data_IF_194719402524
#
_entry.id   IF_194719402524
#
_cell.length_a   1.000
_cell.length_b   1.000
_cell.length_c   1.000
_cell.angle_alpha   90.00
_cell.angle_beta   90.00
_cell.angle_gamma   90.00
#
_symmetry.space_group_name_H-M   'P 1'
#
loop_
_entity.id
_entity.type
_entity.pdbx_description
1 polymer ?
#
# COMPACT_ATOMS: atom_id res chain seq x y z
N UNK A 1 -44.64 -32.41 11.18
CA UNK A 1 -44.53 -32.56 9.98
C UNK A 1 -43.45 -32.06 9.23
N UNK A 2 -44.41 -30.44 9.09
CA UNK A 2 -43.94 -29.41 8.07
C UNK A 2 -42.97 -29.05 8.52
N UNK A 3 -42.84 -28.62 9.77
CA UNK A 3 -41.69 -28.03 10.68
C UNK A 3 -40.46 -28.47 10.31
N UNK A 4 -40.24 -30.19 10.37
CA UNK A 4 -39.36 -30.80 10.02
C UNK A 4 -38.27 -30.52 8.84
N UNK A 5 -39.30 -30.53 7.98
CA UNK A 5 -39.03 -30.22 6.81
C UNK A 5 -38.63 -28.95 6.44
N UNK A 6 -38.92 -28.26 7.29
CA UNK A 6 -38.26 -26.70 7.42
C UNK A 6 -36.50 -26.67 7.51
N UNK A 7 -37.02 -27.39 9.01
CA UNK A 7 -35.24 -27.19 9.77
C UNK A 7 -34.06 -28.12 9.04
N UNK A 8 -34.86 -29.10 7.78
CA UNK A 8 -33.89 -30.14 7.29
C UNK A 8 -33.25 -28.98 6.04
N UNK A 9 -34.08 -28.53 5.41
CA UNK A 9 -34.16 -27.53 3.91
C UNK A 9 -33.19 -26.64 4.65
N UNK A 10 -33.02 -25.97 5.55
CA UNK A 10 -32.58 -24.60 6.26
C UNK A 10 -30.65 -25.02 6.39
N UNK A 11 -30.78 -25.92 7.20
CA UNK A 11 -29.35 -27.10 7.25
C UNK A 11 -29.07 -27.55 6.36
N UNK A 12 -29.41 -27.79 5.05
CA UNK A 12 -28.79 -28.04 3.52
C UNK A 12 -28.21 -27.19 3.05
N UNK A 13 -29.08 -25.90 2.86
CA UNK A 13 -28.48 -24.86 2.73
C UNK A 13 -27.03 -23.99 3.42
N UNK A 14 -26.78 -24.34 4.67
CA UNK A 14 -25.58 -23.99 5.10
C UNK A 14 -24.59 -24.69 4.94
N UNK A 15 -24.64 -25.64 4.23
CA UNK A 15 -24.01 -26.75 4.45
C UNK A 15 -22.97 -26.37 2.77
N UNK A 16 -23.71 -25.97 1.96
CA UNK A 16 -23.23 -25.55 0.68
C UNK A 16 -22.21 -24.27 0.90
N UNK A 17 -22.43 -23.57 1.61
CA UNK A 17 -21.73 -22.41 1.27
C UNK A 17 -20.46 -22.20 1.93
N UNK A 18 -20.17 -23.28 2.56
CA UNK A 18 -18.56 -23.68 3.20
C UNK A 18 -17.69 -24.42 1.79
N UNK A 19 -18.28 -24.81 0.86
CA UNK A 19 -17.74 -25.27 -0.38
C UNK A 19 -17.10 -24.16 -1.29
N UNK A 20 -17.26 -22.61 -0.97
CA UNK A 20 -16.77 -22.24 -2.08
C UNK A 20 -15.47 -21.08 -1.56
N UNK A 21 -14.93 -21.25 -0.72
CA UNK A 21 -13.27 -21.20 -0.50
C UNK A 21 -12.27 -21.94 -0.41
N UNK A 22 -12.28 -22.67 -1.93
CA UNK A 22 -10.52 -23.19 -1.98
C UNK A 22 -10.40 -22.07 -3.16
N UNK A 23 -9.72 -20.73 -2.51
CA UNK A 23 -8.75 -20.12 -2.67
C UNK A 23 -7.37 -21.26 -2.96
N UNK A 24 -7.25 -21.63 -4.20
CA UNK A 24 -6.14 -22.32 -4.45
C UNK A 24 -5.00 -21.44 -4.78
N UNK A 25 -4.24 -21.41 -3.85
CA UNK A 25 -2.90 -20.95 -4.10
C UNK A 25 -2.10 -21.27 -5.01
N UNK A 26 -2.50 -20.70 -6.28
CA UNK A 26 -1.30 -20.81 -7.62
C UNK A 26 0.09 -20.83 -6.99
N UNK A 27 0.67 -22.11 -6.82
CA UNK A 27 1.93 -22.36 -6.98
C UNK A 27 2.33 -22.14 -8.06
N UNK A 28 3.27 -20.76 -7.80
CA UNK A 28 3.67 -20.38 -9.14
C UNK A 28 4.90 -20.86 -9.43
N UNK A 29 4.52 -22.35 -10.52
CA UNK A 29 6.01 -22.85 -10.70
C UNK A 29 6.55 -22.25 -12.04
N UNK A 30 7.90 -22.32 -11.10
CA UNK A 30 8.83 -21.30 -11.98
C UNK A 30 9.82 -22.57 -12.53
N UNK A 31 8.90 -22.29 -13.81
CA UNK A 31 9.60 -23.31 -15.26
C UNK A 31 11.51 -22.74 -14.60
N UNK A 32 12.09 -23.23 -14.43
CA UNK A 32 13.60 -23.16 -14.25
C UNK A 32 13.83 -24.48 -14.89
N UNK A 33 13.02 -25.47 -16.07
CA UNK A 33 13.31 -26.29 -16.99
C UNK A 33 14.49 -25.63 -17.95
N UNK A 34 16.18 -25.95 -18.03
CA UNK A 34 17.31 -25.77 -18.85
C UNK A 34 18.24 -25.76 -18.38
N UNK A 35 18.93 -27.26 -18.90
CA UNK A 35 20.35 -27.30 -18.59
C UNK A 35 20.92 -27.11 -19.82
N UNK A 36 21.03 -25.72 -20.06
CA UNK A 36 21.81 -24.94 -21.29
C UNK A 36 23.33 -24.99 -20.76
N UNK A 37 23.91 -26.04 -21.00
CA UNK A 37 25.62 -25.83 -20.87
C UNK A 37 25.35 -25.07 -22.32
N UNK A 38 25.99 -23.59 -22.24
CA UNK A 38 26.42 -22.59 -22.93
C UNK A 38 27.40 -21.67 -22.59
N UNK A 39 28.71 -21.95 -21.89
CA UNK A 39 29.88 -21.02 -22.14
C UNK A 39 29.61 -20.31 -23.24
N UNK A 40 29.10 -19.04 -23.15
CA UNK A 40 29.35 -17.43 -23.51
C UNK A 40 29.07 -16.53 -22.98
N UNK A 41 30.54 -16.16 -22.03
CA UNK A 41 31.07 -14.72 -21.73
C UNK A 41 30.14 -13.46 -21.74
N UNK A 42 28.67 -13.55 -21.57
CA UNK A 42 28.20 -12.21 -21.50
C UNK A 42 26.78 -12.04 -21.15
N UNK A 43 26.91 -12.91 -20.01
CA UNK A 43 25.85 -12.52 -19.48
C UNK A 43 25.99 -12.07 -17.95
N UNK A 44 26.79 -12.12 -17.38
CA UNK A 44 27.21 -11.25 -16.11
C UNK A 44 27.66 -9.82 -16.48
N UNK A 45 26.36 -9.54 -16.62
CA UNK A 45 25.78 -7.82 -16.56
C UNK A 45 24.35 -7.80 -16.46
N UNK A 46 23.63 -8.53 -16.74
CA UNK A 46 21.91 -8.51 -16.72
C UNK A 46 21.47 -8.41 -14.86
N UNK A 47 22.59 -8.49 -14.03
CA UNK A 47 22.35 -8.15 -13.03
C UNK A 47 22.69 -6.88 -12.31
N UNK A 48 22.93 -5.97 -13.55
CA UNK A 48 23.37 -4.43 -13.30
C UNK A 48 22.64 -3.77 -13.05
N UNK A 49 21.68 -3.85 -11.89
CA UNK A 49 21.13 -2.43 -11.54
C UNK A 49 19.65 -1.93 -11.03
N UNK A 50 18.72 -3.17 -10.84
CA UNK A 50 17.16 -2.90 -10.86
C UNK A 50 16.86 -2.34 -9.55
N UNK A 51 17.97 -0.85 -9.40
CA UNK A 51 17.93 0.21 -8.57
C UNK A 51 17.38 1.45 -8.38
N UNK A 52 17.06 1.85 -7.97
CA UNK A 52 16.21 3.12 -8.31
C UNK A 52 17.25 4.01 -8.25
N UNK A 53 18.44 4.06 -7.60
CA UNK A 53 19.56 4.82 -7.44
C UNK A 53 20.13 5.58 -8.89
N UNK A 54 20.55 4.08 -9.93
CA UNK A 54 20.81 4.15 -11.23
C UNK A 54 19.45 3.98 -12.41
N UNK A 55 18.31 3.78 -11.80
CA UNK A 55 17.60 3.68 -13.01
C UNK A 55 16.20 4.72 -12.22
N UNK A 56 15.91 5.60 -12.01
CA UNK A 56 14.94 6.11 -11.21
C UNK A 56 13.59 6.01 -11.70
N UNK A 57 13.37 5.70 -13.22
CA UNK A 57 11.92 5.45 -13.75
C UNK A 57 11.44 3.81 -13.23
N UNK A 58 12.03 3.00 -12.46
CA UNK A 58 11.88 1.98 -11.91
C UNK A 58 10.31 2.32 -10.97
N UNK A 59 10.77 3.58 -10.50
CA UNK A 59 9.91 3.40 -9.50
C UNK A 59 8.50 4.20 -9.83
N UNK A 60 8.57 4.26 -10.95
CA UNK A 60 7.22 4.70 -12.04
C UNK A 60 5.93 3.49 -12.15
N UNK A 61 6.85 2.13 -12.28
CA UNK A 61 5.88 1.26 -12.16
C UNK A 61 5.00 0.63 -11.22
N UNK A 62 3.72 0.62 -11.76
CA UNK A 62 2.60 0.59 -11.48
C UNK A 62 3.27 -0.86 -10.21
N UNK A 63 2.41 -0.75 -9.05
CA UNK A 63 2.79 -1.51 -8.17
C UNK A 63 4.52 -0.66 -7.17
N UNK A 64 4.82 -0.11 -7.43
CA UNK A 64 6.06 0.36 -6.83
C UNK A 64 5.25 1.50 -5.12
N UNK A 65 5.98 1.41 -4.03
CA UNK A 65 5.23 2.10 -3.20
C UNK A 65 5.31 3.72 -3.12
N UNK A 66 6.49 3.91 -4.13
CA UNK A 66 5.66 5.49 -4.87
C UNK A 66 6.84 5.84 -6.10
N UNK A 67 6.88 6.83 -6.22
CA UNK A 67 7.34 7.62 -7.51
C UNK A 67 8.88 8.35 -7.15
N UNK A 68 9.12 8.12 -5.44
CA UNK A 68 10.63 9.26 -5.91
C UNK A 68 11.65 7.88 -5.13
N UNK A 69 13.08 7.78 -5.55
CA UNK A 69 13.91 7.40 -5.20
C UNK A 69 14.66 7.58 -4.02
N UNK A 70 14.40 6.90 -2.81
CA UNK A 70 15.33 7.02 -1.80
C UNK A 70 16.34 5.87 -0.96
N UNK A 71 17.86 6.17 -1.10
CA UNK A 71 18.52 4.97 -0.62
C UNK A 71 18.29 3.55 -1.37
N UNK A 72 18.45 3.25 -2.45
CA UNK A 72 17.81 2.55 -3.21
C UNK A 72 16.55 2.00 -3.76
N UNK A 73 15.05 2.79 -2.46
CA UNK A 73 14.15 2.38 -2.45
C UNK A 73 12.88 3.52 -3.07
N UNK A 74 11.81 2.84 -3.73
CA UNK A 74 10.97 3.46 -4.21
C UNK A 74 10.47 4.13 -3.11
N UNK A 75 9.71 5.06 -2.86
CA UNK A 75 8.84 5.75 -1.99
C UNK A 75 8.03 6.84 -2.28
N UNK A 76 7.27 7.59 -1.72
CA UNK A 76 6.83 8.64 -1.88
C UNK A 76 6.48 10.03 -0.72
N UNK A 77 7.40 10.96 -1.47
CA UNK A 77 7.98 11.94 -0.97
C UNK A 77 6.25 12.92 -0.42
N UNK A 78 5.02 12.65 -0.42
CA UNK A 78 3.68 13.11 -0.66
C UNK A 78 2.89 12.62 0.39
N UNK A 79 3.40 11.12 0.70
CA UNK A 79 2.51 10.90 1.80
C UNK A 79 3.75 10.05 2.89
N UNK A 80 4.49 9.54 2.65
CA UNK A 80 5.78 8.60 3.16
C UNK A 80 6.09 10.10 4.90
N UNK A 81 5.88 9.79 5.53
CA UNK A 81 6.68 10.40 6.81
C UNK A 81 7.76 9.85 7.44
N UNK A 82 8.38 8.98 6.70
CA UNK A 82 9.84 8.95 7.25
C UNK A 82 10.99 9.68 5.79
N UNK A 83 9.92 10.06 4.44
CA UNK A 83 10.40 10.78 3.65
C UNK A 83 9.74 11.97 2.99
N UNK A 84 9.19 12.95 3.84
CA UNK A 84 8.54 13.78 3.15
C UNK A 84 9.09 15.08 2.93
N UNK A 85 8.61 15.36 1.17
CA UNK A 85 8.84 15.83 0.56
C UNK A 85 10.57 15.93 0.31
N UNK A 86 11.64 15.37 0.81
CA UNK A 86 12.90 14.48 0.22
C UNK A 86 12.99 13.07 0.83
N UNK A 87 13.96 13.09 0.52
CA UNK A 87 14.72 11.44 1.03
C UNK A 87 15.02 11.95 2.27
N UNK A 88 14.95 11.00 3.38
CA UNK A 88 15.09 11.27 5.30
C UNK A 88 14.89 11.82 6.02
N UNK A 89 13.73 13.55 5.02
CA UNK A 89 12.74 14.02 5.79
C UNK A 89 11.74 13.53 6.58
N UNK A 90 12.44 12.99 7.89
CA UNK A 90 11.38 12.50 8.79
C UNK A 90 10.02 13.63 9.40
N UNK A 91 8.99 13.19 9.55
CA UNK A 91 8.23 14.34 10.23
C UNK A 91 8.64 13.96 11.80
N UNK A 92 8.27 15.20 12.26
CA UNK A 92 8.13 15.20 14.11
C UNK A 92 7.65 14.12 15.12
N UNK A 93 7.03 13.62 15.64
CA UNK A 93 6.02 13.08 16.10
C UNK A 93 4.63 13.55 16.34
N UNK A 94 3.86 13.13 16.01
CA UNK A 94 2.32 13.29 16.02
C UNK A 94 1.93 13.86 14.54
N UNK A 95 2.98 14.45 13.65
CA UNK A 95 2.83 14.79 12.43
C UNK A 95 2.85 13.64 11.35
N UNK A 96 1.77 13.97 10.24
CA UNK A 96 1.60 13.04 8.97
C UNK A 96 2.14 13.53 7.89
N UNK A 97 2.75 12.86 6.80
CA UNK A 97 2.88 13.83 5.36
C UNK A 97 1.73 14.05 4.85
N UNK A 98 1.71 15.18 4.48
CA UNK A 98 0.59 15.44 3.27
C UNK A 98 0.90 16.85 2.43
N UNK A 99 1.28 15.81 0.94
CA UNK A 99 1.82 16.72 0.20
C UNK A 99 2.69 17.09 0.13
N UNK A 100 3.77 16.71 1.10
CA UNK A 100 5.05 16.89 1.01
C UNK A 100 5.57 17.74 1.62
N UNK A 101 4.23 18.01 2.73
CA UNK A 101 4.62 19.03 4.33
C UNK A 101 4.48 17.77 5.18
N UNK A 102 5.16 17.99 6.74
CA UNK A 102 4.56 17.64 7.81
C UNK A 102 3.74 18.51 8.64
N UNK A 103 2.40 18.13 8.57
CA UNK A 103 1.52 18.46 9.30
C UNK A 103 0.93 17.71 10.48
N UNK A 104 0.20 18.76 11.23
CA UNK A 104 -0.33 18.23 12.67
C UNK A 104 -1.93 17.96 12.57
N UNK A 105 -2.07 16.64 12.16
CA UNK A 105 -3.67 16.35 11.76
C UNK A 105 -4.57 17.00 13.39
N UNK A 106 -4.24 17.18 14.38
CA UNK A 106 -4.84 17.57 15.60
C UNK A 106 -5.12 19.03 15.45
N UNK A 107 -4.67 19.71 14.86
CA UNK A 107 -4.79 21.04 14.90
C UNK A 107 -4.85 21.77 13.90
N UNK A 108 -4.58 21.45 12.36
CA UNK A 108 -4.51 21.96 11.38
C UNK A 108 -5.62 21.35 10.66
N UNK A 109 -6.32 22.80 10.74
CA UNK A 109 -7.57 23.24 10.01
C UNK A 109 -7.95 22.63 8.04
N UNK A 110 -6.93 22.28 7.79
CA UNK A 110 -6.66 21.97 6.94
C UNK A 110 -6.46 20.58 6.33
N UNK A 111 -6.12 19.69 7.37
CA UNK A 111 -5.69 18.49 7.29
C UNK A 111 -6.55 17.94 8.78
N UNK A 112 -7.66 18.18 9.32
CA UNK A 112 -8.09 18.14 10.24
C UNK A 112 -7.92 16.43 10.37
N UNK A 113 -7.38 15.52 11.15
CA UNK A 113 -7.52 14.21 11.34
C UNK A 113 -7.18 13.19 10.33
N UNK A 114 -7.10 13.81 9.05
CA UNK A 114 -6.50 12.96 8.19
C UNK A 114 -6.11 14.39 6.98
N UNK A 115 -4.81 13.94 5.85
CA UNK A 115 -4.39 14.78 4.61
C UNK A 115 -5.57 15.05 3.95
N UNK A 116 -5.46 16.50 3.33
CA UNK A 116 -6.56 16.66 2.88
C UNK A 116 -7.66 16.97 3.47
N UNK A 117 -8.13 16.59 4.69
CA UNK A 117 -9.53 16.93 5.52
C UNK A 117 -9.49 18.29 5.77
N UNK A 118 -10.18 19.17 5.11
CA UNK A 118 -10.68 20.76 5.47
C UNK A 118 -12.30 20.83 6.39
N UNK A 119 -11.83 21.52 7.72
CA UNK A 119 -12.66 21.68 7.91
C UNK A 119 -13.61 23.04 7.43
N UNK A 120 -15.41 22.77 8.09
CA UNK A 120 -16.25 23.64 7.17
C UNK A 120 -15.91 25.16 7.86
N UNK A 121 -16.29 26.46 7.60
CA UNK A 121 -15.68 27.57 7.18
C UNK A 121 -15.46 28.39 8.54
N UNK A 122 -16.20 27.25 9.24
CA UNK A 122 -16.77 28.09 11.16
C UNK A 122 -16.58 26.90 11.78
N UNK A 123 -15.57 25.59 11.37
CA UNK A 123 -15.04 24.59 12.38
C UNK A 123 -13.72 24.41 12.59
N UNK A 124 -13.29 25.05 13.95
CA UNK A 124 -11.53 24.02 14.66
C UNK A 124 -11.49 23.18 14.30
N UNK A 125 -9.89 22.58 14.05
CA UNK A 125 -10.09 21.62 14.68
C UNK A 125 -8.86 21.28 15.87
N UNK A 126 -9.38 20.33 16.61
CA UNK A 126 -9.37 20.03 17.65
C UNK A 126 -9.50 18.58 18.17
N UNK A 127 -8.23 18.15 18.74
CA UNK A 127 -7.38 16.64 18.49
C UNK A 127 -8.03 15.48 17.78
N UNK A 128 -7.65 16.37 16.48
CA UNK A 128 -8.08 15.37 15.52
C UNK A 128 -9.38 15.58 14.89
N UNK A 129 -10.52 16.49 15.05
CA UNK A 129 -11.90 15.99 14.82
C UNK A 129 -12.41 17.91 14.55
N UNK A 130 -12.78 17.75 13.72
CA UNK A 130 -13.96 19.61 13.41
C UNK A 130 -14.67 19.81 14.08
N UNK A 131 -14.76 20.88 15.20
CA UNK A 131 -15.44 21.27 15.57
C UNK A 131 -16.96 21.44 14.93
N UNK A 132 -18.26 21.47 15.38
CA UNK A 132 -19.13 22.33 14.87
C UNK A 132 -19.49 23.63 15.91
N UNK A 133 -18.70 24.43 15.05
CA UNK A 133 -19.01 25.87 15.18
C UNK A 133 -19.38 26.80 14.05
#
# INVERSE_FOLDING_TARGET
MKSLFLLAMLMALAITLSAATSFEIEEAKSVIGGTRRFLSQSQRRVALTLTCDKNPKICLVKGSAGPDCCSNKCVNFSTDRLNCGRCGKKCSFGKICCKGKCVNPNTNEKHCGKCGNKCNAKGSCVFGMCSYA
#
